data_IF_889139081048
#
_entry.id   IF_889139081048
#
_cell.length_a   1.000
_cell.length_b   1.000
_cell.length_c   1.000
_cell.angle_alpha   90.00
_cell.angle_beta   90.00
_cell.angle_gamma   90.00
#
_symmetry.space_group_name_H-M   'P 1'
#
loop_
_entity.id
_entity.type
_entity.pdbx_description
1 polymer ?
#
# COMPACT_ATOMS: atom_id res chain seq x y z
N UNK A 1 -6.66 6.86 -14.06
CA UNK A 1 -6.05 6.08 -15.21
C UNK A 1 -6.23 5.61 -16.24
N UNK A 2 -6.13 5.57 -17.49
CA UNK A 2 -6.22 4.99 -18.65
C UNK A 2 -5.30 4.28 -19.40
N UNK A 3 -5.12 3.13 -19.12
CA UNK A 3 -4.43 2.16 -19.33
C UNK A 3 -4.72 0.72 -20.12
N UNK A 4 -4.19 0.62 -21.29
CA UNK A 4 -4.48 -0.33 -22.12
C UNK A 4 -4.56 -1.97 -21.05
N UNK A 5 -5.74 -2.61 -21.76
CA UNK A 5 -5.26 -4.45 -20.48
C UNK A 5 -4.46 -4.99 -20.43
N UNK A 6 -3.19 -4.84 -21.52
CA UNK A 6 -1.93 -5.56 -21.35
C UNK A 6 -1.06 -5.25 -20.08
N UNK A 7 -1.36 -2.95 -20.37
CA UNK A 7 -0.32 -2.45 -19.27
C UNK A 7 -0.72 -2.64 -18.03
N UNK A 8 -2.05 -2.66 -17.84
CA UNK A 8 -2.50 -3.11 -16.57
C UNK A 8 -1.99 -4.61 -15.83
N UNK A 9 -2.31 -5.40 -16.92
CA UNK A 9 -2.11 -6.51 -16.49
C UNK A 9 -0.03 -6.72 -16.04
N UNK A 10 0.62 -6.08 -16.67
CA UNK A 10 1.99 -5.82 -16.89
C UNK A 10 2.52 -5.13 -15.24
N UNK A 11 1.17 -4.12 -14.99
CA UNK A 11 1.74 -3.51 -13.73
C UNK A 11 1.38 -4.39 -12.22
N UNK A 12 -0.07 -5.48 -12.39
CA UNK A 12 -0.19 -5.93 -11.93
C UNK A 12 0.28 -7.45 -11.36
N UNK A 13 1.30 -8.19 -12.53
CA UNK A 13 2.06 -8.40 -12.39
C UNK A 13 3.60 -8.32 -11.20
N UNK A 14 3.71 -6.77 -11.68
CA UNK A 14 5.14 -6.43 -10.87
C UNK A 14 4.60 -5.84 -9.56
N UNK A 15 3.82 -5.63 -8.89
CA UNK A 15 2.87 -5.19 -7.94
C UNK A 15 2.69 -5.98 -7.09
N UNK A 16 2.08 -7.32 -7.14
CA UNK A 16 1.64 -8.68 -6.86
C UNK A 16 2.32 -8.76 -5.58
N UNK A 17 3.80 -9.45 -6.05
CA UNK A 17 4.62 -9.65 -4.88
C UNK A 17 4.76 -8.58 -3.91
N UNK A 18 4.76 -7.33 -3.69
CA UNK A 18 5.31 -6.45 -2.87
C UNK A 18 4.08 -6.09 -1.68
N UNK A 19 2.53 -6.42 -2.41
CA UNK A 19 1.57 -6.18 -2.15
C UNK A 19 1.00 -7.42 -1.30
N UNK A 20 1.87 -8.72 -1.80
CA UNK A 20 1.37 -9.90 -1.05
C UNK A 20 2.43 -9.59 0.46
N UNK A 21 3.47 -9.18 0.51
CA UNK A 21 4.63 -9.24 1.38
C UNK A 21 3.43 -8.20 2.78
N UNK A 22 3.00 -6.76 2.20
CA UNK A 22 2.58 -5.76 2.75
C UNK A 22 1.65 -6.44 3.84
N UNK A 23 0.88 -7.38 2.68
CA UNK A 23 -1.00 -7.68 3.24
C UNK A 23 -0.56 -9.25 4.63
N UNK A 24 0.14 -9.78 4.42
CA UNK A 24 0.78 -10.50 5.13
C UNK A 24 1.92 -10.18 6.22
N UNK A 25 2.15 -9.01 6.24
CA UNK A 25 3.07 -8.68 7.42
C UNK A 25 2.53 -8.44 8.88
N UNK A 26 2.88 -9.88 9.39
CA UNK A 26 2.37 -10.01 11.01
C UNK A 26 2.47 -9.10 11.99
N UNK A 27 3.23 -8.24 12.15
CA UNK A 27 3.69 -6.97 12.92
C UNK A 27 2.06 -5.71 12.70
N UNK A 28 2.18 -5.56 11.11
CA UNK A 28 1.20 -4.63 10.52
C UNK A 28 -0.40 -5.13 10.93
N UNK A 29 -0.59 -6.57 10.82
CA UNK A 29 -2.13 -6.75 11.02
C UNK A 29 -2.02 -6.96 12.69
N UNK A 30 -0.78 -7.17 13.78
CA UNK A 30 -1.18 -6.75 15.08
C UNK A 30 -1.15 -5.82 15.17
N UNK A 31 -0.97 -4.49 14.70
CA UNK A 31 -1.13 -3.28 15.16
C UNK A 31 -2.80 -3.03 14.53
N UNK A 32 -3.46 -3.87 13.55
CA UNK A 32 -4.67 -3.48 12.98
C UNK A 32 -5.83 -4.22 14.08
N UNK A 33 -5.44 -5.02 14.77
CA UNK A 33 -6.05 -6.10 15.44
C UNK A 33 -6.44 -5.34 16.58
N UNK A 34 -5.09 -4.41 17.36
CA UNK A 34 -5.11 -4.40 18.32
C UNK A 34 -6.06 -3.14 18.68
N UNK A 35 -6.19 -2.29 17.45
CA UNK A 35 -7.14 -0.88 17.43
C UNK A 35 -8.53 -1.55 16.39
N UNK A 36 -8.67 -2.35 16.09
CA UNK A 36 -10.01 -2.97 15.69
C UNK A 36 -11.37 -2.89 16.17
N UNK A 37 -11.14 -2.54 18.13
CA UNK A 37 -12.09 -2.62 18.54
C UNK A 37 -12.22 -1.77 19.68
N UNK A 38 -11.37 -0.12 19.23
CA UNK A 38 -11.01 1.02 20.02
C UNK A 38 -10.96 2.23 19.46
N UNK A 39 -12.27 2.55 18.66
CA UNK A 39 -12.53 3.32 17.33
C UNK A 39 -11.69 5.04 18.06
N UNK A 40 -11.89 5.26 19.23
CA UNK A 40 -11.61 6.55 20.13
C UNK A 40 -10.05 6.39 19.72
N UNK A 41 -9.04 5.76 19.37
CA UNK A 41 -7.88 5.69 19.76
C UNK A 41 -6.92 6.28 18.07
N UNK A 42 -7.85 6.63 17.04
CA UNK A 42 -7.55 6.83 15.73
C UNK A 42 -5.51 7.58 15.68
N UNK A 43 -5.33 8.39 16.49
CA UNK A 43 -4.12 9.02 16.85
C UNK A 43 -2.78 7.96 17.12
N UNK A 44 -3.58 6.89 18.42
CA UNK A 44 -2.61 5.92 18.79
C UNK A 44 -2.49 5.00 17.80
N UNK A 45 -3.28 4.62 16.80
CA UNK A 45 -3.17 3.90 16.09
C UNK A 45 -2.38 3.87 14.50
N UNK A 46 -2.64 5.26 14.19
CA UNK A 46 -1.56 5.89 12.90
C UNK A 46 -0.50 6.29 14.09
N UNK A 47 -0.10 6.51 14.93
CA UNK A 47 1.29 7.05 15.43
C UNK A 47 1.92 5.01 15.75
N UNK A 48 0.97 4.66 15.46
CA UNK A 48 2.02 3.17 15.88
C UNK A 48 1.88 2.14 14.12
N UNK A 49 0.88 2.60 13.77
CA UNK A 49 1.08 1.83 12.39
C UNK A 49 2.44 2.17 11.00
N UNK A 50 1.92 3.74 11.35
CA UNK A 50 2.84 4.29 10.16
C UNK A 50 4.58 4.02 10.30
N UNK A 51 4.91 4.06 11.36
CA UNK A 51 6.24 3.25 11.75
C UNK A 51 6.47 2.25 11.17
N UNK A 52 5.52 1.36 12.10
CA UNK A 52 5.38 0.01 11.63
C UNK A 52 5.26 -0.02 10.11
N UNK A 53 4.59 0.52 9.41
CA UNK A 53 4.56 0.14 7.97
C UNK A 53 5.51 0.83 7.03
N UNK A 54 6.32 1.97 7.55
CA UNK A 54 7.39 2.64 6.61
C UNK A 54 8.75 2.10 6.95
N UNK A 55 9.07 1.79 7.99
CA UNK A 55 10.17 0.84 8.37
C UNK A 55 10.65 0.00 7.25
N UNK A 56 9.14 -1.13 7.36
CA UNK A 56 9.40 -2.25 6.46
C UNK A 56 9.21 -2.01 5.33
N UNK A 57 8.27 -1.37 4.88
CA UNK A 57 7.70 -1.40 3.58
C UNK A 57 7.68 -0.20 2.50
N UNK A 58 9.10 0.75 2.92
CA UNK A 58 8.95 2.12 2.60
C UNK A 58 9.36 1.61 0.89
N UNK A 59 10.15 0.52 0.65
CA UNK A 59 10.76 0.38 -0.81
C UNK A 59 9.78 -0.37 -1.57
N UNK A 60 8.76 -1.37 -0.96
CA UNK A 60 7.87 -2.09 -1.73
C UNK A 60 6.67 -0.68 -1.72
N UNK A 61 6.36 0.49 -1.11
CA UNK A 61 5.85 1.39 -1.42
C UNK A 61 6.20 2.10 -2.70
N UNK A 62 7.47 2.03 -2.75
CA UNK A 62 8.29 3.05 -3.72
C UNK A 62 8.29 2.47 -5.28
N UNK A 63 7.92 0.83 -5.21
CA UNK A 63 8.13 0.64 -6.54
C UNK A 63 6.45 0.21 -6.95
N UNK A 64 5.31 0.00 -5.92
CA UNK A 64 4.23 0.36 -5.79
C UNK A 64 3.95 1.36 -6.86
N UNK A 65 4.43 2.80 -6.24
CA UNK A 65 3.93 4.31 -6.86
C UNK A 65 4.59 3.81 -8.10
N UNK A 66 5.95 3.83 -8.32
CA UNK A 66 6.82 3.62 -9.17
C UNK A 66 6.13 3.08 -11.05
N UNK A 67 5.51 1.99 -10.13
CA UNK A 67 4.82 1.41 -11.47
C UNK A 67 3.22 1.66 -11.73
N UNK A 68 3.24 2.33 -10.73
CA UNK A 68 1.35 2.99 -10.86
C UNK A 68 1.42 4.37 -11.37
N UNK A 69 2.12 5.18 -11.21
CA UNK A 69 2.38 6.55 -12.00
C UNK A 69 3.24 6.41 -13.13
N UNK A 70 3.83 5.26 -13.72
CA UNK A 70 4.70 4.83 -15.12
C UNK A 70 5.64 6.01 -14.68
N UNK A 71 6.71 6.05 -13.35
CA UNK A 71 7.80 6.60 -13.07
C UNK A 71 8.78 5.79 -12.88
N UNK A 72 10.01 5.77 -11.86
CA UNK A 72 10.85 4.89 -11.65
C UNK A 72 10.77 5.70 -10.17
N UNK A 73 11.29 4.54 -9.35
CA UNK A 73 11.79 4.83 -8.22
C UNK A 73 12.57 5.62 -7.67
N UNK A 74 13.55 5.62 -8.68
CA UNK A 74 14.35 7.31 -8.43
C UNK A 74 13.74 8.56 -8.32
N UNK A 75 12.74 8.39 -9.21
CA UNK A 75 12.10 9.61 -8.98
C UNK A 75 10.61 9.50 -8.20
N UNK A 76 10.53 8.45 -7.34
CA UNK A 76 9.42 8.14 -5.98
C UNK A 76 10.19 9.24 -5.05
N UNK A 77 11.67 8.73 -4.75
CA UNK A 77 12.41 8.77 -3.71
C UNK A 77 12.65 10.43 -3.74
N UNK A 78 12.96 11.01 -5.07
CA UNK A 78 12.85 12.79 -5.08
C UNK A 78 11.56 13.60 -5.04
N UNK A 79 10.74 12.83 -5.08
CA UNK A 79 9.34 13.93 -4.63
C UNK A 79 9.30 14.16 -3.48
N UNK A 80 8.47 15.43 -3.27
CA UNK A 80 7.73 16.09 -1.87
C UNK A 80 7.06 15.08 -0.69
N UNK A 81 7.50 14.61 0.27
CA UNK A 81 6.61 13.70 0.96
C UNK A 81 5.20 13.92 1.18
N UNK A 82 4.59 15.04 0.73
CA UNK A 82 3.07 15.53 0.73
C UNK A 82 2.66 14.86 -0.77
N UNK A 83 3.39 14.68 -2.21
CA UNK A 83 2.81 14.01 -3.06
C UNK A 83 2.68 12.75 -2.77
N UNK A 84 4.14 12.07 -1.97
CA UNK A 84 3.81 10.39 -1.78
C UNK A 84 2.25 10.09 -0.87
N UNK A 85 2.15 11.07 0.02
CA UNK A 85 1.08 10.81 0.57
C UNK A 85 -0.09 10.79 0.02
N UNK A 86 0.33 11.42 -0.63
CA UNK A 86 -1.57 12.08 -1.48
C UNK A 86 -1.66 10.96 -2.59
N UNK A 87 -0.61 10.22 -3.15
CA UNK A 87 -0.61 8.76 -3.93
C UNK A 87 -1.06 7.73 -2.99
N UNK A 88 -0.40 7.72 -1.90
CA UNK A 88 -0.86 6.29 -1.05
C UNK A 88 -2.57 6.58 -0.76
N UNK A 89 -2.39 7.31 -0.29
CA UNK A 89 -4.01 7.56 0.15
C UNK A 89 -5.28 7.41 -1.10
N UNK A 90 -5.11 7.92 -2.42
CA UNK A 90 -5.59 7.51 -3.72
C UNK A 90 -5.37 6.28 -3.84
N UNK A 91 -4.31 5.33 -3.41
CA UNK A 91 -4.23 3.95 -3.67
C UNK A 91 -5.76 3.31 -2.71
N UNK A 92 -5.17 3.99 -1.72
CA UNK A 92 -5.86 3.43 0.08
C UNK A 92 -7.81 4.19 -0.38
N UNK A 93 -8.13 4.69 -1.57
CA UNK A 93 -9.79 5.17 -1.46
C UNK A 93 -9.73 3.94 -2.46
N UNK A 94 -9.33 3.56 -3.04
CA UNK A 94 -9.70 2.71 -5.02
C UNK A 94 -9.61 1.30 -3.79
N UNK A 95 -11.65 1.24 -3.79
CA UNK A 95 -12.17 -0.01 -2.77
C UNK A 95 -11.70 -0.55 -4.14
N UNK A 96 -11.88 -0.88 -5.32
CA UNK A 96 -11.68 -1.94 -6.51
C UNK A 96 -10.34 -2.25 -6.34
N UNK A 97 -9.24 -1.75 -6.21
CA UNK A 97 -8.13 -2.37 -6.21
C UNK A 97 -7.87 -2.83 -4.95
N UNK A 98 -8.27 -2.42 -3.90
CA UNK A 98 -8.00 -3.04 -2.25
C UNK A 98 -9.01 -4.44 -2.35
N UNK A 99 -10.10 -4.22 -2.99
CA UNK A 99 -11.26 -5.28 -3.04
C UNK A 99 -10.12 -6.41 -3.53
N UNK A 100 -9.72 -6.39 -4.95
CA UNK A 100 -9.05 -7.11 -6.03
C UNK A 100 -7.75 -7.87 -4.63
N UNK A 101 -6.92 -7.41 -4.19
CA UNK A 101 -5.48 -7.43 -3.48
C UNK A 101 -6.31 -8.66 -2.36
N UNK A 102 -6.96 -7.98 -1.34
CA UNK A 102 -8.10 -8.45 -0.35
C UNK A 102 -8.27 -9.93 -0.63
N UNK A 103 -8.94 -9.97 -1.72
CA UNK A 103 -9.49 -11.16 -1.88
C UNK A 103 -8.47 -12.33 -1.71
N UNK A 104 -7.46 -11.95 -2.63
CA UNK A 104 -6.58 -13.19 -2.34
C UNK A 104 -6.24 -14.02 -0.59
N UNK A 105 -6.12 -12.41 0.03
CA UNK A 105 -5.57 -12.83 1.44
C UNK A 105 -6.82 -13.18 2.75
N UNK A 106 -8.39 -13.33 2.12
CA UNK A 106 -9.07 -14.15 2.65
C UNK A 106 -9.09 -15.72 1.90
N UNK A 107 -8.37 -16.44 1.64
CA UNK A 107 -8.03 -17.90 1.13
C UNK A 107 -7.58 -18.72 1.73
N UNK A 108 -7.19 -18.32 3.42
CA UNK A 108 -7.19 -19.11 4.68
C UNK A 108 -8.06 -18.72 5.84
#
# INVERSE_FOLDING_TARGET
MNLSTDKAVDILIEITPYVADIINDSDLRKVIDKYKKTPAKQIQYFAELIPTFLKKHREPVYIILAALNETTVEEIQAQSFVVTVNQIKEIASDKDLISFFTSFAKAE
#
